data_IF_678897874439
#
_entry.id   IF_678897874439
#
_cell.length_a   1.000
_cell.length_b   1.000
_cell.length_c   1.000
_cell.angle_alpha   90.00
_cell.angle_beta   90.00
_cell.angle_gamma   90.00
#
_symmetry.space_group_name_H-M   'P 1'
#
loop_
_entity.id
_entity.type
_entity.pdbx_description
1 polymer ?
#
# COMPACT_ATOMS: atom_id res chain seq x y z
N UNK A 1 4.99 -23.68 -2.63
CA UNK A 1 4.01 -23.29 -1.71
C UNK A 1 3.17 -23.38 -3.20
N UNK A 2 1.95 -23.50 -2.55
CA UNK A 2 0.76 -23.66 -3.88
C UNK A 2 0.12 -22.13 -3.67
N UNK A 3 0.50 -22.00 -4.90
CA UNK A 3 -0.32 -20.02 -4.86
C UNK A 3 -2.13 -20.04 -4.51
N UNK A 4 -2.47 -21.22 -4.82
CA UNK A 4 -3.82 -21.09 -4.11
C UNK A 4 -4.14 -20.91 -2.40
N UNK A 5 -3.26 -21.72 -2.13
CA UNK A 5 -3.39 -21.54 -0.48
C UNK A 5 -2.97 -20.11 -0.22
N UNK A 6 -1.81 -19.57 -0.46
CA UNK A 6 -1.59 -18.12 -0.42
C UNK A 6 -2.86 -17.28 -0.23
N UNK A 7 -3.52 -17.26 -1.50
CA UNK A 7 -4.47 -16.41 -1.82
C UNK A 7 -5.49 -16.70 -1.15
N UNK A 8 -6.05 -17.80 -1.23
CA UNK A 8 -7.23 -18.38 0.25
C UNK A 8 -6.66 -16.99 1.77
N UNK A 9 -5.72 -17.39 2.38
CA UNK A 9 -5.36 -16.53 3.63
C UNK A 9 -5.12 -15.35 3.55
N UNK A 10 -4.61 -14.42 2.50
CA UNK A 10 -5.23 -13.37 1.89
C UNK A 10 -6.43 -12.50 1.77
N UNK A 11 -7.46 -13.39 1.41
CA UNK A 11 -8.60 -13.14 1.40
C UNK A 11 -9.31 -13.43 2.38
N UNK A 12 -9.11 -14.31 3.32
CA UNK A 12 -9.38 -14.12 4.50
C UNK A 12 -8.97 -13.17 5.25
N UNK A 13 -7.93 -13.12 5.50
CA UNK A 13 -7.04 -11.68 6.03
C UNK A 13 -7.77 -10.42 5.93
N UNK A 14 -7.54 -10.31 4.35
CA UNK A 14 -7.84 -8.65 4.30
C UNK A 14 -9.40 -8.46 4.08
N UNK A 15 -9.98 -9.44 4.17
CA UNK A 15 -11.40 -9.51 4.58
C UNK A 15 -12.27 -9.28 5.47
N UNK A 16 -11.08 -9.46 6.67
CA UNK A 16 -11.28 -9.44 8.01
C UNK A 16 -11.16 -8.17 8.71
N UNK A 17 -9.76 -7.51 7.83
CA UNK A 17 -9.35 -6.48 8.38
C UNK A 17 -10.61 -5.35 8.78
N UNK A 18 -10.62 -4.39 9.69
CA UNK A 18 -11.04 -2.87 9.60
C UNK A 18 -10.75 -2.12 8.30
N UNK A 19 -11.95 -1.41 8.02
CA UNK A 19 -11.71 -0.53 7.14
C UNK A 19 -10.66 0.80 7.26
N UNK A 20 -9.85 0.86 6.26
CA UNK A 20 -8.56 1.55 6.41
C UNK A 20 -8.33 2.77 5.56
N UNK A 21 -9.14 2.91 4.90
CA UNK A 21 -9.58 3.97 4.05
C UNK A 21 -9.34 3.36 2.51
N UNK A 22 -9.26 2.46 1.80
CA UNK A 22 -9.31 1.65 0.45
C UNK A 22 -9.72 0.40 0.84
N UNK A 23 -9.95 -0.30 -0.38
CA UNK A 23 -9.97 -1.77 -0.92
C UNK A 23 -9.15 -1.96 -1.72
N UNK A 24 -8.53 -1.94 -2.28
CA UNK A 24 -7.64 -2.47 -3.58
C UNK A 24 -6.92 -3.21 -3.38
N UNK A 25 -6.22 -3.68 -2.50
CA UNK A 25 -5.59 -4.68 -1.55
C UNK A 25 -7.02 -6.31 -2.08
N UNK A 26 -7.54 -5.98 -1.33
CA UNK A 26 -8.96 -7.04 -1.34
C UNK A 26 -9.44 -7.08 -2.66
N UNK A 27 -9.84 -6.18 -3.42
CA UNK A 27 -9.90 -6.03 -4.98
C UNK A 27 -9.45 -6.81 -5.94
N UNK A 28 -8.01 -6.65 -5.41
CA UNK A 28 -6.64 -7.32 -6.37
C UNK A 28 -6.56 -8.85 -5.71
N UNK A 29 -7.05 -8.87 -4.85
CA UNK A 29 -7.50 -10.36 -4.56
C UNK A 29 -8.51 -11.09 -5.40
N UNK A 30 -9.49 -10.42 -4.78
CA UNK A 30 -10.58 -10.83 -5.45
C UNK A 30 -10.70 -10.96 -7.18
N UNK A 31 -10.05 -10.17 -7.90
CA UNK A 31 -9.59 -10.84 -9.21
C UNK A 31 -8.60 -11.45 -9.37
N UNK A 32 -7.52 -11.63 -8.57
CA UNK A 32 -7.00 -12.91 -8.92
C UNK A 32 -7.57 -14.55 -8.50
N UNK A 33 -8.76 -14.43 -7.96
CA UNK A 33 -9.94 -15.58 -6.97
C UNK A 33 -10.58 -15.88 -8.38
N UNK A 34 -10.78 -14.68 -9.56
CA UNK A 34 -11.77 -14.87 -10.57
C UNK A 34 -11.32 -16.11 -11.55
N UNK A 35 -10.00 -15.68 -11.60
CA UNK A 35 -8.54 -16.48 -12.74
C UNK A 35 -8.47 -18.35 -12.11
N UNK A 36 -8.46 -18.06 -10.55
CA UNK A 36 -8.31 -19.63 -9.86
C UNK A 36 -9.57 -19.77 -9.74
N UNK A 37 -10.65 -19.68 -10.06
CA UNK A 37 -11.97 -20.48 -9.44
C UNK A 37 -12.34 -21.87 -9.48
N UNK A 38 -11.64 -21.84 -10.85
CA UNK A 38 -12.18 -23.51 -11.08
C UNK A 38 -11.26 -24.18 -10.30
N UNK A 39 -9.72 -24.11 -9.74
CA UNK A 39 -9.11 -24.46 -8.82
C UNK A 39 -9.30 -24.97 -7.78
N UNK A 40 -10.21 -23.86 -7.45
CA UNK A 40 -10.85 -23.78 -5.95
C UNK A 40 -12.00 -24.73 -5.90
N UNK A 41 -13.20 -25.16 -7.30
CA UNK A 41 -14.25 -25.81 -6.93
C UNK A 41 -13.71 -27.11 -7.88
N UNK A 42 -12.34 -27.02 -8.29
CA UNK A 42 -12.12 -28.54 -8.96
C UNK A 42 -12.64 -29.74 -8.12
N UNK A 43 -12.64 -29.90 -6.72
CA UNK A 43 -13.02 -30.65 -5.59
C UNK A 43 -14.78 -31.09 -5.75
N UNK A 44 -15.28 -30.19 -6.22
CA UNK A 44 -16.87 -30.36 -6.08
C UNK A 44 -17.77 -31.05 -7.08
N UNK A 45 -17.26 -31.66 -8.31
CA UNK A 45 -17.26 -32.26 -9.14
C UNK A 45 -18.03 -31.87 -10.11
N UNK A 46 -18.85 -30.59 -9.86
CA UNK A 46 -19.49 -29.73 -11.05
C UNK A 46 -18.85 -28.40 -11.50
N UNK A 47 -19.15 -27.91 -12.66
CA UNK A 47 -19.10 -26.81 -12.76
C UNK A 47 -19.78 -25.29 -12.10
N UNK A 48 -18.88 -24.86 -11.51
CA UNK A 48 -19.48 -24.28 -10.84
C UNK A 48 -18.98 -22.36 -10.97
N UNK A 49 -19.95 -21.86 -11.78
CA UNK A 49 -19.43 -20.56 -12.14
C UNK A 49 -19.04 -19.47 -11.23
N UNK A 50 -17.90 -18.82 -11.34
CA UNK A 50 -17.53 -17.82 -10.23
C UNK A 50 -18.71 -16.36 -10.68
N UNK A 51 -19.34 -16.37 -8.95
CA UNK A 51 -20.07 -15.43 -8.71
C UNK A 51 -19.36 -13.65 -9.07
N UNK A 52 -18.47 -13.76 -9.17
CA UNK A 52 -17.67 -12.27 -9.43
C UNK A 52 -16.92 -12.11 -10.67
N UNK A 53 -17.39 -10.90 -11.33
CA UNK A 53 -17.23 -10.85 -12.74
C UNK A 53 -16.38 -9.49 -12.49
N UNK A 54 -15.71 -8.96 -13.19
CA UNK A 54 -14.72 -7.73 -13.36
C UNK A 54 -14.76 -7.52 -15.10
N UNK A 55 -14.83 -6.35 -15.41
CA UNK A 55 -14.55 -5.91 -16.21
C UNK A 55 -12.82 -6.32 -16.57
N UNK A 56 -12.04 -5.73 -18.12
CA UNK A 56 -11.16 -5.89 -18.52
C UNK A 56 -10.26 -4.95 -17.60
N UNK A 57 -10.82 -4.01 -18.29
CA UNK A 57 -10.51 -2.57 -17.79
C UNK A 57 -10.08 -2.09 -16.10
N UNK A 58 -11.63 -2.70 -15.32
CA UNK A 58 -11.83 -2.47 -14.17
C UNK A 58 -10.37 -3.26 -13.58
N UNK A 59 -10.40 -4.23 -13.80
CA UNK A 59 -9.26 -5.32 -13.33
C UNK A 59 -8.05 -5.01 -13.53
N UNK A 60 -7.28 -4.69 -14.76
CA UNK A 60 -6.61 -3.75 -14.57
C UNK A 60 -5.87 -2.93 -14.18
N UNK A 61 -7.02 -1.76 -14.28
CA UNK A 61 -6.77 -0.43 -13.03
C UNK A 61 -6.19 -0.58 -11.87
N UNK A 62 -7.18 -1.85 -11.11
CA UNK A 62 -6.74 -2.24 -9.58
C UNK A 62 -5.72 -2.78 -9.44
N UNK A 63 -5.60 -3.87 -10.31
CA UNK A 63 -3.82 -4.23 -10.31
C UNK A 63 -2.97 -3.38 -10.29
N UNK A 64 -2.42 -2.37 -11.20
CA UNK A 64 -2.03 -1.23 -11.21
C UNK A 64 -1.63 -0.02 -9.96
N UNK A 65 -3.05 -0.32 -9.54
CA UNK A 65 -3.04 0.40 -8.15
C UNK A 65 -2.50 -0.17 -7.03
N UNK A 66 -3.01 -1.66 -7.00
CA UNK A 66 -2.31 -2.80 -6.29
C UNK A 66 -0.77 -2.18 -5.95
N UNK A 67 -0.15 -2.62 -7.07
CA UNK A 67 1.21 -2.35 -7.76
C UNK A 67 1.86 -1.30 -6.91
N UNK A 68 1.15 -0.10 -7.41
CA UNK A 68 1.65 1.51 -7.07
C UNK A 68 1.37 1.39 -5.00
N UNK A 69 0.76 0.74 -5.50
CA UNK A 69 0.33 1.19 -3.31
C UNK A 69 1.70 0.70 -2.77
N UNK A 70 1.81 -1.54 -3.01
CA UNK A 70 2.65 -1.90 -2.60
C UNK A 70 4.09 -1.22 -3.09
N UNK A 71 4.46 -0.80 -4.03
CA UNK A 71 5.78 0.40 -3.85
C UNK A 71 5.99 1.71 -3.21
N UNK A 72 4.91 2.31 -2.87
CA UNK A 72 4.42 3.74 -1.88
C UNK A 72 4.73 3.10 -0.84
N UNK A 73 4.49 1.68 -0.22
CA UNK A 73 4.66 1.05 0.90
C UNK A 73 5.94 0.64 1.59
N UNK A 74 6.70 0.33 0.41
CA UNK A 74 7.93 -0.39 0.25
C UNK A 74 8.75 1.04 0.67
N UNK A 75 8.61 2.11 -0.36
CA UNK A 75 9.58 3.25 -0.09
C UNK A 75 9.24 4.04 1.35
N UNK A 76 8.16 3.81 1.85
CA UNK A 76 7.58 4.85 2.77
C UNK A 76 8.16 3.73 4.48
N UNK A 77 8.23 2.21 4.19
CA UNK A 77 8.86 1.72 5.13
C UNK A 77 10.56 1.90 5.20
N UNK A 78 11.15 2.04 4.18
CA UNK A 78 12.63 2.20 4.03
C UNK A 78 12.95 3.65 4.36
N UNK A 79 12.18 4.37 4.24
CA UNK A 79 11.98 6.30 5.27
C UNK A 79 11.80 5.56 6.47
N UNK A 80 11.25 4.84 6.86
CA UNK A 80 10.90 5.08 8.31
C UNK A 80 11.89 4.45 9.26
N UNK A 81 12.47 3.37 8.35
CA UNK A 81 13.95 2.42 8.69
C UNK A 81 15.11 3.66 8.41
N UNK A 82 15.47 4.73 7.65
CA UNK A 82 15.96 5.04 7.91
C UNK A 82 16.47 6.16 8.70
N UNK A 83 15.92 6.65 8.84
CA UNK A 83 14.93 7.30 10.29
C UNK A 83 14.89 7.04 11.76
N UNK A 84 14.45 5.76 11.93
CA UNK A 84 14.36 4.59 13.00
C UNK A 84 13.27 5.03 13.81
N UNK A 85 11.78 5.41 12.98
CA UNK A 85 10.76 5.47 13.51
C UNK A 85 9.92 4.32 13.34
N UNK A 86 9.03 3.97 14.52
CA UNK A 86 7.85 2.92 14.15
C UNK A 86 6.61 3.31 12.99
N UNK A 87 5.64 2.66 12.75
CA UNK A 87 4.91 2.66 11.63
C UNK A 87 3.61 4.07 12.83
N UNK A 88 3.54 4.06 13.64
CA UNK A 88 2.70 5.62 14.13
C UNK A 88 3.54 6.50 13.98
N UNK A 89 4.99 6.97 13.32
CA UNK A 89 6.32 7.87 13.88
C UNK A 89 6.73 8.27 15.23
N UNK A 90 5.90 7.56 16.24
CA UNK A 90 6.44 7.21 17.37
C UNK A 90 7.68 6.79 18.22
N UNK A 91 8.48 8.29 19.10
CA UNK A 91 9.83 7.98 19.02
C UNK A 91 9.69 7.81 20.48
N UNK A 92 11.10 7.74 21.47
CA UNK A 92 11.12 8.08 22.84
C UNK A 92 11.57 9.70 22.71
N UNK A 93 11.22 10.65 23.71
CA UNK A 93 11.64 11.96 23.99
C UNK A 93 13.10 12.20 23.38
N UNK A 94 14.49 11.25 24.31
CA UNK A 94 15.72 11.17 24.35
C UNK A 94 16.30 10.52 22.89
N UNK A 95 15.33 10.17 22.36
CA UNK A 95 15.78 9.91 20.35
C UNK A 95 15.33 11.01 19.74
N UNK A 96 14.16 12.10 20.13
CA UNK A 96 13.34 12.54 19.13
C UNK A 96 14.21 13.80 18.47
N UNK A 97 15.62 14.47 19.02
CA UNK A 97 15.99 15.48 18.08
C UNK A 97 16.94 14.44 17.34
N UNK A 98 17.62 13.58 17.43
CA UNK A 98 18.35 12.58 16.91
C UNK A 98 17.60 12.14 15.65
N UNK A 99 16.62 12.35 15.61
CA UNK A 99 15.56 11.18 14.76
C UNK A 99 15.13 12.61 13.71
N UNK A 100 14.65 13.70 14.49
CA UNK A 100 14.71 14.76 13.21
C UNK A 100 15.59 15.32 12.75
N UNK A 101 16.53 14.85 13.17
CA UNK A 101 17.29 15.26 12.61
C UNK A 101 17.95 14.44 11.40
N UNK A 102 17.48 13.23 11.16
CA UNK A 102 17.63 12.22 10.16
C UNK A 102 16.99 12.63 9.37
N UNK A 103 15.39 13.18 9.54
CA UNK A 103 14.37 13.25 8.62
C UNK A 103 14.71 14.41 8.43
N UNK A 104 15.27 15.37 8.61
CA UNK A 104 15.23 16.83 7.60
C UNK A 104 16.34 16.33 7.10
N UNK A 105 17.40 15.54 7.13
CA UNK A 105 18.48 14.86 6.43
C UNK A 105 17.75 14.05 5.14
N UNK A 106 17.01 12.91 5.35
CA UNK A 106 16.39 12.65 4.32
C UNK A 106 15.18 13.52 3.20
N UNK A 107 14.70 14.87 4.18
CA UNK A 107 14.07 15.75 3.31
C UNK A 107 15.03 16.03 1.94
N UNK A 108 16.41 16.71 2.44
CA UNK A 108 16.99 17.60 1.45
C UNK A 108 17.55 16.28 0.53
N UNK A 109 18.04 15.36 1.40
CA UNK A 109 18.50 14.34 0.03
C UNK A 109 17.54 13.72 -1.05
N UNK A 110 16.04 13.64 -0.63
CA UNK A 110 14.70 13.78 -1.24
C UNK A 110 14.92 14.46 -2.37
N UNK A 111 14.99 16.27 -2.25
CA UNK A 111 14.86 17.38 -3.12
C UNK A 111 16.07 17.30 -3.97
N UNK A 112 17.29 17.15 -3.88
CA UNK A 112 18.58 16.88 -4.04
C UNK A 112 18.38 15.63 -5.48
N UNK A 113 17.80 14.58 -4.89
CA UNK A 113 17.06 13.66 -5.95
C UNK A 113 16.52 13.73 -7.19
N UNK A 114 15.50 15.05 -6.31
CA UNK A 114 14.04 14.76 -7.46
C UNK A 114 14.59 15.21 -9.07
N UNK A 115 14.19 14.81 -10.18
CA UNK A 115 14.80 15.25 -11.59
C UNK A 115 13.89 16.28 -12.19
N UNK A 116 13.03 16.79 -11.52
CA UNK A 116 12.08 18.09 -11.94
C UNK A 116 11.89 18.59 -10.97
N UNK A 117 11.59 20.11 -11.42
CA UNK A 117 11.10 21.30 -10.37
C UNK A 117 9.48 20.92 -10.16
N UNK A 118 8.97 20.40 -10.81
CA UNK A 118 7.61 19.52 -10.03
C UNK A 118 7.52 18.47 -9.27
N UNK A 119 8.52 17.92 -9.27
CA UNK A 119 9.06 16.78 -8.27
C UNK A 119 9.38 17.51 -7.21
N UNK A 120 10.26 18.28 -7.01
CA UNK A 120 10.96 19.29 -5.86
C UNK A 120 9.53 20.02 -4.92
N UNK A 121 9.15 20.75 -6.08
CA UNK A 121 7.79 21.30 -5.70
C UNK A 121 6.76 20.46 -4.64
N UNK A 122 6.35 19.48 -5.44
CA UNK A 122 5.51 17.69 -4.98
C UNK A 122 6.08 17.79 -3.56
N UNK A 123 7.30 17.31 -3.39
CA UNK A 123 7.66 16.88 -2.55
C UNK A 123 7.91 17.80 -1.09
N UNK A 124 8.16 19.01 -1.59
CA UNK A 124 8.55 19.94 -0.45
C UNK A 124 7.06 20.34 0.55
N UNK A 125 5.54 20.16 -0.98
CA UNK A 125 4.36 20.28 -0.19
C UNK A 125 3.91 19.07 0.50
N UNK A 126 4.59 17.56 -0.21
CA UNK A 126 3.31 16.85 0.59
C UNK A 126 4.81 15.76 1.25
N UNK A 127 5.75 16.33 2.00
CA UNK A 127 6.36 15.68 2.55
C UNK A 127 5.48 14.50 3.81
N UNK A 128 5.86 13.58 3.64
CA UNK A 128 5.23 12.33 4.19
C UNK A 128 5.33 12.35 5.83
N UNK A 129 6.36 12.85 6.34
CA UNK A 129 6.69 13.40 7.85
C UNK A 129 6.28 14.49 8.78
N UNK A 130 5.40 15.54 7.52
CA UNK A 130 5.10 17.18 7.76
C UNK A 130 3.47 16.51 7.86
N UNK A 131 3.13 17.35 9.13
CA UNK A 131 1.52 17.45 10.09
C UNK A 131 0.87 17.47 8.33
N UNK A 132 -0.13 16.67 8.32
CA UNK A 132 -1.32 17.09 7.58
C UNK A 132 -2.40 18.21 8.24
N UNK A 133 -2.37 19.19 7.62
CA UNK A 133 -3.35 20.12 7.91
C UNK A 133 -4.92 19.72 7.56
N UNK A 134 -5.65 19.72 8.78
CA UNK A 134 -6.98 19.15 8.31
C UNK A 134 -7.85 20.24 8.23
N UNK A 135 -7.60 21.42 7.88
CA UNK A 135 -8.50 22.62 8.54
C UNK A 135 -9.41 22.61 7.05
N UNK A 136 -9.00 22.26 5.89
CA UNK A 136 -9.69 22.25 4.78
C UNK A 136 -10.81 21.11 4.40
N UNK A 137 -10.67 20.32 5.60
CA UNK A 137 -11.65 18.99 6.14
C UNK A 137 -12.88 19.52 7.39
N UNK A 138 -12.73 21.01 8.32
CA UNK A 138 -13.47 21.49 9.16
C UNK A 138 -14.69 22.31 8.52
#
# INVERSE_FOLDING_TARGET
MNGLNTLRRKLFYHASEPWDGDNVTLKADLISLTEKWQQLTSSSGSEVPCPLTFSEHEAAACIQLDKAQVEADEQLQACREAIGVGTEGWVPLEFYEEVKQREVKLKADALDAAESEEERARTREHWIFDDFCEEDYL
#
